data_IF_998325990995
#
_entry.id   IF_998325990995
#
_cell.length_a   1.000
_cell.length_b   1.000
_cell.length_c   1.000
_cell.angle_alpha   90.00
_cell.angle_beta   90.00
_cell.angle_gamma   90.00
#
_symmetry.space_group_name_H-M   'P 1'
#
loop_
_entity.id
_entity.type
_entity.pdbx_description
1 polymer ?
#
# COMPACT_ATOMS: atom_id res chain seq x y z
N UNK A 1 16.77 17.25 -27.62
CA UNK A 1 16.55 16.01 -27.74
C UNK A 1 15.87 15.46 -26.72
N UNK A 2 14.52 15.00 -26.54
CA UNK A 2 14.18 14.42 -25.54
C UNK A 2 14.54 12.58 -25.90
N UNK A 3 14.48 11.83 -24.63
CA UNK A 3 15.05 10.59 -24.67
C UNK A 3 13.77 9.61 -25.30
N UNK A 4 14.10 8.96 -26.37
CA UNK A 4 13.50 8.37 -26.96
C UNK A 4 12.26 7.54 -25.90
N UNK A 5 10.99 7.44 -25.88
CA UNK A 5 10.55 5.76 -24.72
C UNK A 5 10.58 4.64 -25.75
N UNK A 6 11.32 3.96 -24.54
CA UNK A 6 11.81 2.53 -24.60
C UNK A 6 10.53 2.03 -24.66
N UNK A 7 9.99 1.28 -25.64
CA UNK A 7 8.87 1.07 -25.90
C UNK A 7 9.23 -1.35 -25.42
N UNK A 8 8.28 -0.68 -24.06
CA UNK A 8 8.02 -2.04 -22.94
C UNK A 8 7.15 -2.54 -23.44
N UNK A 9 6.89 -3.39 -24.93
CA UNK A 9 5.58 -3.88 -25.60
C UNK A 9 5.71 -4.73 -24.66
N UNK A 10 5.65 -6.03 -24.99
CA UNK A 10 4.96 -7.94 -24.78
C UNK A 10 5.36 -8.37 -23.52
N UNK A 11 6.72 -7.68 -22.90
CA UNK A 11 7.18 -8.67 -22.05
C UNK A 11 6.61 -8.28 -19.95
N UNK A 12 6.00 -6.97 -20.10
CA UNK A 12 4.91 -6.89 -18.88
C UNK A 12 3.68 -7.57 -19.00
N UNK A 13 2.99 -7.84 -19.81
CA UNK A 13 2.12 -8.96 -20.42
C UNK A 13 2.50 -9.96 -20.65
N UNK A 14 3.68 -10.80 -20.42
CA UNK A 14 3.63 -11.84 -19.96
C UNK A 14 4.33 -11.91 -18.57
N UNK A 15 4.85 -10.81 -17.65
CA UNK A 15 5.43 -11.25 -16.44
C UNK A 15 4.22 -11.91 -15.35
N UNK A 16 4.48 -12.50 -14.66
CA UNK A 16 4.09 -13.55 -13.73
C UNK A 16 4.65 -12.84 -12.50
N UNK A 17 3.87 -12.69 -11.15
CA UNK A 17 4.59 -12.93 -10.20
C UNK A 17 5.08 -14.10 -9.85
N UNK A 18 6.44 -13.99 -8.98
CA UNK A 18 6.58 -15.34 -8.71
C UNK A 18 5.96 -16.10 -7.23
N UNK A 19 4.58 -16.36 -7.47
CA UNK A 19 4.31 -16.76 -6.59
C UNK A 19 4.29 -17.89 -5.27
N UNK A 20 5.21 -19.22 -6.45
CA UNK A 20 5.14 -20.33 -5.50
C UNK A 20 6.34 -20.23 -4.94
N UNK A 21 7.72 -19.28 -5.34
CA UNK A 21 8.94 -18.81 -4.29
C UNK A 21 8.44 -18.10 -3.19
N UNK A 22 7.57 -17.39 -3.37
CA UNK A 22 6.92 -16.35 -2.21
C UNK A 22 6.46 -17.68 -1.17
N UNK A 23 5.28 -18.24 -1.83
CA UNK A 23 4.83 -19.15 -0.74
C UNK A 23 5.65 -19.79 0.00
N UNK A 24 6.74 -20.65 -0.63
CA UNK A 24 8.00 -21.34 -0.24
C UNK A 24 8.66 -20.47 0.95
N UNK A 25 8.91 -19.56 0.51
CA UNK A 25 9.64 -18.19 1.53
C UNK A 25 8.72 -18.22 2.72
N UNK A 26 7.64 -17.77 2.38
CA UNK A 26 6.67 -17.37 3.62
C UNK A 26 6.35 -18.91 4.73
N UNK A 27 6.67 -20.00 4.05
CA UNK A 27 6.38 -21.43 4.84
C UNK A 27 7.55 -21.32 5.68
N UNK A 28 8.60 -20.91 5.55
CA UNK A 28 9.91 -20.63 6.38
C UNK A 28 9.90 -20.02 7.47
N UNK A 29 9.08 -18.55 7.53
CA UNK A 29 8.73 -17.79 8.42
C UNK A 29 7.81 -17.71 9.90
N UNK A 30 8.08 -17.16 10.72
CA UNK A 30 7.52 -17.66 11.70
C UNK A 30 6.24 -16.48 11.41
N UNK A 31 4.95 -16.87 12.11
CA UNK A 31 4.04 -16.04 12.19
C UNK A 31 2.72 -16.30 11.02
N UNK A 32 1.87 -15.56 10.30
CA UNK A 32 1.17 -15.49 9.71
C UNK A 32 1.45 -14.62 8.82
N UNK A 33 0.86 -15.04 7.06
CA UNK A 33 1.59 -14.25 6.37
C UNK A 33 1.07 -14.39 5.01
N UNK A 34 0.16 -13.27 4.79
CA UNK A 34 -0.92 -12.97 3.69
C UNK A 34 -0.14 -12.24 2.94
N UNK A 35 -0.55 -12.56 1.73
CA UNK A 35 0.36 -11.41 0.38
C UNK A 35 -0.99 -11.89 -1.24
N UNK A 36 -1.03 -10.39 -1.33
CA UNK A 36 -1.51 -9.97 -3.11
C UNK A 36 -0.62 -9.58 -3.82
N UNK A 37 -0.90 -10.05 -5.13
CA UNK A 37 -0.15 -8.98 -6.20
C UNK A 37 -1.50 -8.64 -7.46
N UNK A 38 -2.06 -7.43 -7.33
CA UNK A 38 -3.08 -7.46 -8.52
C UNK A 38 -2.22 -6.53 -9.67
N UNK A 39 -2.58 -7.24 -10.71
CA UNK A 39 -2.77 -6.43 -12.20
C UNK A 39 -4.14 -6.02 -12.71
N UNK A 40 -3.87 -5.84 -13.97
CA UNK A 40 -5.28 -5.04 -14.85
C UNK A 40 -6.43 -6.01 -14.48
N UNK A 41 -5.37 -7.84 -15.10
CA UNK A 41 -6.38 -8.84 -15.50
C UNK A 41 -6.55 -9.56 -14.22
N UNK A 42 -5.63 -9.82 -13.48
CA UNK A 42 -5.29 -10.86 -12.35
C UNK A 42 -5.20 -10.32 -11.16
N UNK A 43 -5.78 -11.15 -10.35
CA UNK A 43 -5.36 -11.15 -8.84
C UNK A 43 -4.58 -12.68 -8.00
N UNK A 44 -2.75 -12.39 -8.19
CA UNK A 44 -2.53 -13.55 -7.61
C UNK A 44 -2.28 -13.21 -5.76
N UNK A 45 -2.64 -14.43 -5.05
CA UNK A 45 -2.63 -14.51 -3.97
C UNK A 45 -2.23 -15.64 -3.35
N UNK A 46 -1.93 -15.30 -1.55
CA UNK A 46 -1.47 -16.57 -0.89
C UNK A 46 -2.90 -15.88 0.25
N UNK A 47 -3.67 -16.64 0.93
CA UNK A 47 -4.23 -16.52 2.14
C UNK A 47 -4.86 -14.68 2.24
N UNK A 48 -4.98 -14.55 1.23
CA UNK A 48 -5.30 -12.99 0.78
C UNK A 48 -6.28 -12.34 1.28
N UNK A 49 -7.68 -13.34 1.99
CA UNK A 49 -8.70 -12.68 2.18
C UNK A 49 -8.65 -13.25 3.97
N UNK A 50 -7.49 -13.20 4.56
CA UNK A 50 -7.30 -13.17 5.95
C UNK A 50 -7.22 -11.66 6.27
N UNK A 51 -8.29 -11.80 7.72
CA UNK A 51 -7.93 -10.54 7.91
C UNK A 51 -7.10 -9.87 9.00
N UNK A 52 -6.10 -9.18 8.82
CA UNK A 52 -5.70 -8.21 10.08
C UNK A 52 -6.08 -6.68 10.60
N UNK A 53 -5.52 -6.42 11.53
CA UNK A 53 -5.70 -5.28 12.26
C UNK A 53 -4.33 -4.40 11.47
N UNK A 54 -5.50 -2.92 10.68
CA UNK A 54 -4.59 -2.25 9.78
C UNK A 54 -3.39 -1.43 10.13
N UNK A 55 -3.10 -1.76 11.30
CA UNK A 55 -2.09 -1.18 11.84
C UNK A 55 -2.12 0.38 11.03
N UNK A 56 -1.10 1.40 10.95
CA UNK A 56 -1.25 2.58 10.17
C UNK A 56 -1.03 2.12 8.57
N UNK A 57 -1.94 0.92 8.52
CA UNK A 57 -2.18 1.09 6.67
C UNK A 57 -3.23 1.74 6.21
N UNK A 58 -4.09 2.07 7.41
CA UNK A 58 -5.48 2.46 7.19
C UNK A 58 -5.24 4.13 6.66
N UNK A 59 -4.03 4.53 7.54
CA UNK A 59 -4.00 6.07 7.11
C UNK A 59 -4.00 6.19 5.68
N UNK A 60 -3.60 5.64 4.80
CA UNK A 60 -4.19 5.66 2.98
C UNK A 60 -5.58 5.60 3.17
N UNK A 61 -6.31 4.84 3.58
CA UNK A 61 -7.68 5.14 3.80
C UNK A 61 -8.13 6.71 4.04
N UNK A 62 -7.75 7.18 5.24
CA UNK A 62 -8.22 8.51 5.85
C UNK A 62 -7.53 9.95 5.23
N UNK A 63 -6.23 9.41 4.18
CA UNK A 63 -5.97 10.69 3.54
C UNK A 63 -6.99 10.77 2.30
N UNK A 64 -7.87 9.16 1.82
CA UNK A 64 -8.43 9.30 0.33
C UNK A 64 -9.75 9.96 0.99
N UNK A 65 -10.15 9.36 2.42
CA UNK A 65 -11.54 9.92 2.76
C UNK A 65 -11.56 11.29 2.76
N UNK A 66 -9.92 12.15 4.01
CA UNK A 66 -10.24 13.34 3.92
C UNK A 66 -10.08 14.56 2.63
N UNK A 67 -9.72 14.12 1.70
CA UNK A 67 -9.46 14.54 0.44
C UNK A 67 -10.72 14.39 -0.28
N UNK A 68 -11.61 13.92 0.06
CA UNK A 68 -13.03 13.29 -0.91
C UNK A 68 -14.19 14.50 0.47
N UNK A 69 -13.57 14.63 1.26
CA UNK A 69 -14.47 15.36 2.37
C UNK A 69 -15.20 16.91 1.90
N UNK A 70 -16.50 16.97 2.29
CA UNK A 70 -17.20 18.00 1.28
C UNK A 70 -16.83 19.97 1.93
N UNK A 71 -16.29 19.62 2.81
CA UNK A 71 -15.22 20.61 2.86
C UNK A 71 -13.91 20.94 2.34
N UNK A 72 -13.50 19.56 1.81
CA UNK A 72 -12.02 19.37 1.05
C UNK A 72 -11.92 19.66 0.37
N UNK A 73 -13.44 18.65 -0.95
CA UNK A 73 -12.67 18.21 -2.06
C UNK A 73 -12.94 19.44 -3.29
N UNK A 74 -13.81 20.33 -2.85
CA UNK A 74 -14.30 21.68 -4.06
C UNK A 74 -13.07 22.69 -4.06
N UNK A 75 -11.91 22.79 -2.71
CA UNK A 75 -10.92 24.14 -2.61
C UNK A 75 -9.93 23.32 -2.89
N UNK A 76 -8.86 24.67 -3.12
CA UNK A 76 -7.64 24.09 -2.58
C UNK A 76 -6.56 23.94 -1.66
N UNK A 77 -5.78 23.20 -1.57
CA UNK A 77 -5.67 22.37 0.09
C UNK A 77 -4.77 23.89 0.64
N UNK A 78 -5.15 23.83 1.74
CA UNK A 78 -4.71 25.27 2.86
C UNK A 78 -3.43 24.37 3.44
N UNK A 79 -2.52 25.09 3.78
CA UNK A 79 -1.56 24.78 4.77
C UNK A 79 -1.78 23.62 5.88
N UNK A 80 -3.23 24.09 6.66
CA UNK A 80 -3.56 23.47 8.13
C UNK A 80 -3.96 21.92 7.68
N UNK A 81 -4.74 21.65 5.96
CA UNK A 81 -4.65 20.35 5.90
C UNK A 81 -2.82 19.89 5.19
N UNK A 82 -2.35 20.27 4.91
CA UNK A 82 -0.82 19.82 4.62
C UNK A 82 -0.51 19.33 6.08
N UNK A 83 -0.51 20.42 6.95
CA UNK A 83 -0.08 19.95 8.41
C UNK A 83 -0.60 18.65 9.31
N UNK A 84 -1.46 18.37 8.88
CA UNK A 84 -2.60 16.76 9.01
C UNK A 84 -1.83 16.00 8.38
N UNK A 85 -1.76 16.19 6.70
CA UNK A 85 -1.52 14.68 6.12
C UNK A 85 -0.46 14.34 5.60
N UNK A 86 0.90 15.66 5.53
CA UNK A 86 2.50 14.72 6.04
C UNK A 86 2.86 14.24 7.15
N UNK A 87 2.48 14.61 8.03
CA UNK A 87 2.87 14.17 9.35
C UNK A 87 2.17 12.62 9.24
N UNK A 88 0.63 12.32 9.25
CA UNK A 88 0.04 11.09 9.21
C UNK A 88 1.14 10.26 8.01
N UNK A 89 1.07 10.66 6.86
CA UNK A 89 0.86 9.48 5.52
C UNK A 89 2.28 9.34 5.75
N UNK A 90 3.42 10.55 5.86
CA UNK A 90 4.60 10.66 5.58
C UNK A 90 5.91 9.98 6.85
N UNK A 91 5.40 10.60 7.65
CA UNK A 91 6.05 9.76 9.36
C UNK A 91 4.93 8.82 9.52
N UNK A 92 3.79 8.36 9.06
CA UNK A 92 2.96 7.90 10.03
C UNK A 92 2.41 8.28 11.38
N UNK A 93 3.01 9.36 11.79
CA UNK A 93 2.27 10.50 13.08
C UNK A 93 0.43 9.65 13.17
N UNK A 94 0.50 9.70 14.61
CA UNK A 94 -0.64 9.00 15.28
C UNK A 94 -1.26 10.09 15.88
N UNK A 95 -0.94 11.26 16.28
CA UNK A 95 -1.60 12.51 16.62
C UNK A 95 -2.58 12.86 15.64
N UNK A 96 -1.78 12.95 14.39
CA UNK A 96 -2.03 13.97 12.86
C UNK A 96 -3.28 12.67 12.63
N UNK A 97 -3.08 11.32 12.42
CA UNK A 97 -4.25 10.23 12.17
C UNK A 97 -5.86 10.21 13.05
N UNK A 98 -5.54 10.50 14.10
CA UNK A 98 -6.47 10.30 15.41
C UNK A 98 -7.78 11.89 14.58
N UNK A 99 -6.93 12.76 14.43
CA UNK A 99 -7.36 14.11 14.12
C UNK A 99 -7.68 14.37 13.04
N UNK A 100 -7.33 13.64 11.53
CA UNK A 100 -8.31 13.09 10.97
C UNK A 100 -9.42 12.41 10.75
N UNK A 101 -9.32 10.98 11.37
CA UNK A 101 -9.98 10.57 11.56
C UNK A 101 -11.36 10.76 12.26
N UNK A 102 -11.12 11.86 13.60
CA UNK A 102 -12.35 12.40 14.24
C UNK A 102 -12.33 13.30 13.15
N UNK A 103 -12.09 13.71 12.24
CA UNK A 103 -12.82 14.78 11.67
C UNK A 103 -13.72 14.29 9.95
N UNK A 104 -13.57 12.86 9.65
CA UNK A 104 -13.94 12.10 8.59
C UNK A 104 -15.03 11.21 8.91
N UNK A 105 -14.52 10.29 10.15
CA UNK A 105 -15.73 9.76 11.04
C UNK A 105 -14.90 8.21 10.21
N UNK A 106 -15.73 6.77 11.05
CA UNK A 106 -15.75 5.79 10.31
C UNK A 106 -16.45 5.66 9.34
N UNK A 107 -17.78 5.96 9.22
CA UNK A 107 -18.72 6.12 7.64
C UNK A 107 -18.10 6.23 6.68
N UNK A 108 -16.92 7.37 6.77
CA UNK A 108 -16.60 7.93 5.85
C UNK A 108 -15.27 6.50 5.23
N UNK A 109 -14.44 5.60 5.66
CA UNK A 109 -13.71 4.82 5.75
C UNK A 109 -14.81 3.77 5.28
N UNK A 110 -15.72 3.30 5.49
CA UNK A 110 -16.55 2.29 5.35
C UNK A 110 -17.37 2.57 3.92
N UNK A 111 -17.53 3.65 3.82
CA UNK A 111 -18.15 4.12 2.13
C UNK A 111 -17.28 3.82 1.23
N UNK A 112 -16.10 4.18 1.58
CA UNK A 112 -14.24 4.19 0.67
C UNK A 112 -14.33 2.53 0.13
N UNK A 113 -14.30 1.43 1.12
CA UNK A 113 -14.43 -0.04 1.18
C UNK A 113 -15.57 -0.24 0.25
N UNK A 114 -16.86 0.25 0.82
CA UNK A 114 -17.76 -0.40 -0.38
C UNK A 114 -17.64 0.23 -1.72
N UNK A 115 -17.05 1.21 -1.88
CA UNK A 115 -17.20 2.35 -3.38
C UNK A 115 -15.67 1.11 -4.37
N UNK A 116 -14.35 0.83 -3.24
CA UNK A 116 -13.60 0.15 -4.19
C UNK A 116 -13.94 -1.41 -4.23
N UNK A 117 -15.01 -2.13 -3.64
CA UNK A 117 -15.38 -3.24 -3.18
C UNK A 117 -14.40 -4.35 -2.44
N UNK A 118 -14.08 -3.94 -1.14
CA UNK A 118 -13.00 -4.44 0.06
C UNK A 118 -14.05 -5.27 0.28
N UNK A 119 -13.59 -6.49 0.31
CA UNK A 119 -14.02 -7.52 1.48
C UNK A 119 -13.99 -7.46 2.57
N UNK A 120 -14.48 -8.10 3.62
CA UNK A 120 -14.29 -8.26 4.91
C UNK A 120 -13.76 -6.78 5.25
N UNK A 121 -13.70 -5.45 4.96
CA UNK A 121 -13.14 -4.10 5.53
C UNK A 121 -14.11 -4.14 6.81
N UNK A 122 -13.86 -3.49 7.84
CA UNK A 122 -14.51 -3.21 9.07
C UNK A 122 -13.58 -1.61 9.82
N UNK A 123 -14.56 -0.62 10.08
CA UNK A 123 -13.75 0.55 10.62
C UNK A 123 -13.82 0.09 11.66
N UNK A 124 -12.91 0.08 12.74
CA UNK A 124 -12.63 0.00 13.85
C UNK A 124 -12.98 1.32 14.90
N UNK A 125 -13.40 1.74 16.20
CA UNK A 125 -13.39 2.73 16.43
C UNK A 125 -11.82 3.02 17.46
N UNK A 126 -10.89 2.68 17.32
CA UNK A 126 -9.50 2.73 17.18
C UNK A 126 -8.63 2.46 15.85
N UNK A 127 -8.69 3.28 14.96
CA UNK A 127 -8.21 3.48 13.80
C UNK A 127 -7.33 2.43 13.08
N UNK A 128 -6.30 1.94 13.61
CA UNK A 128 -5.20 0.91 13.71
C UNK A 128 -6.11 -0.33 13.76
N UNK A 129 -6.99 -0.75 14.66
CA UNK A 129 -7.92 -1.76 14.55
C UNK A 129 -8.52 -2.17 13.65
N UNK A 130 -8.54 -1.25 12.54
CA UNK A 130 -9.77 -1.56 11.18
C UNK A 130 -8.90 -2.77 10.87
N UNK A 131 -9.95 -4.01 10.10
CA UNK A 131 -9.58 -4.99 9.61
C UNK A 131 -9.87 -4.66 8.03
N UNK A 132 -8.38 -5.29 7.92
CA UNK A 132 -7.77 -5.03 6.22
C UNK A 132 -7.64 -6.54 5.54
N UNK A 133 -7.68 -6.86 4.28
CA UNK A 133 -7.28 -7.92 3.69
C UNK A 133 -5.64 -7.69 2.52
N UNK A 134 -5.45 -8.18 1.97
CA UNK A 134 -4.50 -8.15 1.55
C UNK A 134 -4.91 -7.83 -0.33
N UNK A 135 -6.26 -8.89 -0.49
CA UNK A 135 -7.16 -8.97 -1.78
C UNK A 135 -7.82 -7.17 -1.63
N UNK A 136 -8.07 -7.02 -0.61
CA UNK A 136 -9.14 -5.84 -0.40
C UNK A 136 -7.85 -4.26 -0.74
N UNK A 137 -6.82 -4.20 0.51
CA UNK A 137 -5.86 -3.91 -0.23
C UNK A 137 -5.56 -3.02 -1.81
N UNK A 138 -5.18 -4.17 -2.48
CA UNK A 138 -4.48 -4.40 -3.57
C UNK A 138 -5.74 -3.59 -4.31
N UNK A 139 -7.23 -4.21 -4.38
CA UNK A 139 -7.74 -2.85 -4.80
C UNK A 139 -7.95 -1.46 -4.65
N UNK A 140 -7.79 -1.00 -3.35
CA UNK A 140 -7.69 0.23 -3.13
C UNK A 140 -6.56 0.61 -4.30
N UNK A 141 -5.27 0.27 -3.10
CA UNK A 141 -3.90 1.18 -3.92
C UNK A 141 -3.83 0.45 -5.55
N UNK A 142 -4.31 -0.14 -6.35
CA UNK A 142 -4.17 -0.41 -7.74
C UNK A 142 -4.75 1.22 -8.07
N UNK A 143 -5.48 1.97 -7.57
CA UNK A 143 -6.52 2.89 -8.33
C UNK A 143 -6.92 3.90 -7.11
N UNK A 144 -5.88 3.82 -6.28
CA UNK A 144 -6.01 4.56 -5.09
C UNK A 144 -6.38 6.70 -5.44
N UNK A 145 -5.55 6.66 -6.63
CA UNK A 145 -5.36 7.97 -6.43
C UNK A 145 -6.80 8.79 -8.18
N UNK A 146 -7.47 7.35 -8.04
CA UNK A 146 -8.94 7.77 -8.80
C UNK A 146 -10.00 7.63 -7.81
N UNK A 147 -9.55 7.11 -6.74
CA UNK A 147 -10.71 7.29 -5.41
C UNK A 147 -10.36 8.59 -4.76
N UNK A 148 -9.57 9.68 -5.40
CA UNK A 148 -9.29 11.02 -4.79
C UNK A 148 -10.07 11.72 -6.16
N UNK A 149 -10.62 13.05 -5.21
CA UNK A 149 -11.01 13.81 -6.41
C UNK A 149 -9.94 14.38 -7.33
N UNK A 150 -10.10 14.84 -8.56
CA UNK A 150 -9.24 15.16 -9.47
C UNK A 150 -8.74 16.05 -9.55
N UNK A 151 -8.22 17.28 -8.50
CA UNK A 151 -7.64 18.08 -8.11
C UNK A 151 -6.66 17.81 -7.28
N UNK A 152 -7.03 16.64 -6.50
CA UNK A 152 -6.01 16.52 -5.26
C UNK A 152 -5.44 15.07 -5.58
N UNK A 153 -5.70 14.67 -6.72
CA UNK A 153 -4.81 13.18 -7.08
C UNK A 153 -3.09 13.42 -6.72
N UNK A 154 -2.68 14.48 -7.38
CA UNK A 154 -1.33 14.78 -7.37
C UNK A 154 -0.73 14.65 -6.00
N UNK A 155 -1.21 15.57 -5.04
CA UNK A 155 -1.07 15.82 -3.90
C UNK A 155 -1.00 13.91 -3.03
N UNK A 156 -2.16 13.23 -3.46
CA UNK A 156 -2.24 11.80 -2.35
C UNK A 156 -1.55 11.06 -3.01
N UNK A 157 -0.99 11.26 -4.32
CA UNK A 157 0.42 10.37 -5.05
C UNK A 157 1.59 10.78 -4.30
N UNK A 158 1.74 12.77 -4.28
CA UNK A 158 3.24 12.75 -3.73
C UNK A 158 3.06 12.44 -2.27
N UNK A 159 2.45 12.14 -1.42
CA UNK A 159 2.43 11.80 0.17
C UNK A 159 3.10 10.54 0.19
N UNK A 160 2.05 9.71 -0.79
CA UNK A 160 2.40 8.35 -0.63
C UNK A 160 3.44 7.54 -1.38
N UNK A 161 4.39 8.33 -1.99
CA UNK A 161 5.86 8.58 -2.52
C UNK A 161 7.06 8.92 -2.01
N UNK A 162 6.85 9.64 -1.09
CA UNK A 162 7.46 10.56 -0.23
C UNK A 162 7.57 10.49 1.15
N UNK A 163 7.31 8.92 1.43
CA UNK A 163 7.69 7.84 2.81
C UNK A 163 8.91 8.20 2.90
N UNK A 164 9.57 8.23 4.64
CA UNK A 164 10.61 9.03 5.06
C UNK A 164 11.08 7.75 4.73
N UNK A 165 12.55 8.20 4.59
CA UNK A 165 14.13 6.34 4.24
C UNK A 165 13.76 6.09 5.35
N UNK A 166 13.29 6.03 6.42
CA UNK A 166 13.44 5.18 7.86
C UNK A 166 12.24 3.97 7.87
N UNK A 167 11.00 4.63 7.24
CA UNK A 167 10.25 3.78 6.94
C UNK A 167 10.50 2.72 5.32
N UNK A 168 11.17 2.92 4.57
CA UNK A 168 11.56 2.33 3.69
C UNK A 168 12.23 0.77 3.28
N UNK A 169 11.80 0.38 3.87
CA UNK A 169 11.90 -1.43 4.26
C UNK A 169 10.72 -1.94 3.23
N UNK A 170 10.99 -3.30 3.48
CA UNK A 170 10.01 -4.58 2.83
C UNK A 170 9.77 -3.62 1.29
N UNK A 171 8.64 -3.97 1.04
CA UNK A 171 8.43 -3.53 -0.87
C UNK A 171 9.27 -2.71 -1.04
N UNK A 172 9.64 -1.24 0.01
CA UNK A 172 10.04 -0.56 -0.80
C UNK A 172 11.90 -1.13 -1.86
N UNK A 173 12.47 -2.00 -0.76
CA UNK A 173 13.69 -2.42 -1.30
C UNK A 173 13.81 -3.40 -1.86
N UNK A 174 12.34 -4.02 -2.55
CA UNK A 174 12.50 -4.77 -3.63
C UNK A 174 12.04 -4.52 -5.07
N UNK A 175 11.52 -3.02 -5.08
CA UNK A 175 10.88 -2.39 -6.11
C UNK A 175 12.14 -2.18 -7.01
N UNK A 176 11.68 -2.63 -8.56
CA UNK A 176 12.88 -1.87 -9.51
C UNK A 176 13.00 -0.57 -9.84
N UNK A 177 13.82 0.07 -9.77
CA UNK A 177 14.75 1.38 -9.67
C UNK A 177 13.65 1.78 -10.67
N UNK A 178 13.01 1.48 -11.93
CA UNK A 178 12.41 2.14 -13.02
C UNK A 178 10.89 1.59 -13.08
N UNK A 179 10.24 1.47 -11.62
CA UNK A 179 8.83 2.01 -11.20
C UNK A 179 8.81 3.05 -10.23
N UNK A 180 7.78 3.91 -10.28
CA UNK A 180 7.61 4.56 -9.41
C UNK A 180 7.08 4.04 -8.21
N UNK A 181 6.79 3.91 -6.65
CA UNK A 181 6.49 3.74 -5.88
C UNK A 181 5.65 4.45 -4.87
N UNK A 182 4.32 4.06 -4.92
CA UNK A 182 3.17 4.84 -3.76
C UNK A 182 3.00 3.51 -3.09
N UNK A 183 3.28 3.67 -1.02
CA UNK A 183 2.83 3.29 -0.39
C UNK A 183 2.33 3.45 1.07
N UNK A 184 2.52 2.75 2.03
CA UNK A 184 2.05 2.75 3.05
C UNK A 184 2.67 1.70 4.00
N UNK A 185 3.21 2.18 4.85
CA UNK A 185 3.65 0.60 5.83
C UNK A 185 2.32 0.83 7.12
N UNK A 186 2.41 -0.37 7.91
CA UNK A 186 1.73 0.11 9.25
C UNK A 186 1.98 -1.27 10.07
N UNK A 187 2.99 -1.22 11.66
CA UNK A 187 3.30 -1.93 12.60
C UNK A 187 3.14 -1.67 13.96
N UNK A 188 2.66 -3.39 14.63
CA UNK A 188 3.22 -2.72 16.22
C UNK A 188 2.58 -3.52 16.65
N UNK A 189 3.19 -3.99 17.90
CA UNK A 189 2.95 -4.88 19.01
C UNK A 189 1.49 -5.18 19.46
N UNK A 190 1.02 -3.90 19.92
CA UNK A 190 -0.60 -4.47 20.19
C UNK A 190 -1.81 -4.40 19.24
N UNK A 191 -1.04 -4.50 17.97
CA UNK A 191 -2.11 -4.95 16.94
C UNK A 191 -1.94 -6.49 16.61
N UNK A 192 -1.34 -7.12 17.23
CA UNK A 192 -1.01 -8.74 16.89
C UNK A 192 0.67 -8.69 16.24
N UNK A 193 1.35 -8.16 16.87
CA UNK A 193 2.96 -7.85 16.22
C UNK A 193 2.72 -8.16 14.92
N UNK A 194 1.80 -7.29 14.40
CA UNK A 194 2.30 -7.21 12.68
C UNK A 194 3.16 -6.04 12.10
N UNK A 195 3.21 -6.71 10.83
CA UNK A 195 4.41 -5.56 10.19
C UNK A 195 3.22 -5.37 8.65
N UNK A 196 2.50 -4.54 8.34
CA UNK A 196 2.22 -4.44 7.10
C UNK A 196 2.88 -3.49 5.85
N UNK A 197 2.72 -4.09 4.74
CA UNK A 197 3.11 -2.80 3.28
C UNK A 197 2.44 -3.13 2.31
N UNK A 198 1.75 -2.01 1.63
CA UNK A 198 0.93 -2.04 0.63
C UNK A 198 1.16 -1.28 -0.51
N UNK A 199 1.06 -1.12 -1.79
CA UNK A 199 2.04 -0.05 -2.47
C UNK A 199 0.99 -0.47 -4.00
N UNK A 200 1.00 0.78 -4.88
CA UNK A 200 1.11 1.01 -5.48
C UNK A 200 2.23 1.40 -6.61
N UNK A 201 2.98 0.37 -7.33
CA UNK A 201 3.97 0.31 -8.39
C UNK A 201 3.13 0.70 -10.04
N UNK A 202 3.91 1.80 -10.53
CA UNK A 202 3.56 2.87 -11.68
C UNK A 202 4.86 2.66 -12.75
N UNK A 203 4.87 2.39 -14.45
CA UNK A 203 5.61 2.40 -15.01
C UNK A 203 5.24 2.72 -16.07
N UNK A 204 4.34 4.20 -16.86
CA UNK A 204 3.89 4.71 -17.35
C UNK A 204 2.42 4.36 -17.56
N UNK A 205 1.98 4.01 -17.70
CA UNK A 205 0.41 3.57 -18.24
C UNK A 205 0.31 2.09 -17.35
N UNK A 206 1.23 1.70 -17.24
CA UNK A 206 1.14 0.16 -16.32
C UNK A 206 0.65 0.36 -14.82
N UNK A 207 0.18 -0.20 -14.33
CA UNK A 207 -0.23 -0.43 -12.89
C UNK A 207 -0.29 -1.49 -12.14
N UNK A 208 0.31 -2.08 -10.94
CA UNK A 208 0.31 -3.34 -10.27
C UNK A 208 0.22 -2.92 -8.37
N UNK A 209 -0.61 -3.44 -7.96
CA UNK A 209 -0.56 -2.90 -6.72
C UNK A 209 -0.16 -4.54 -5.71
N UNK A 210 0.63 -4.77 -4.26
CA UNK A 210 0.87 -5.41 -3.92
C UNK A 210 0.88 -5.25 -2.62
N UNK A 211 0.36 -6.58 -1.85
CA UNK A 211 0.16 -5.96 -0.71
C UNK A 211 0.56 -7.50 0.13
N UNK A 212 1.46 -6.91 1.34
CA UNK A 212 1.80 -7.91 2.18
C UNK A 212 1.34 -7.72 3.84
N UNK A 213 0.50 -8.54 4.47
CA UNK A 213 0.53 -8.57 5.72
C UNK A 213 0.78 -9.78 6.33
N UNK A 214 1.69 -9.18 8.00
CA UNK A 214 1.83 -10.65 8.34
C UNK A 214 1.36 -10.51 9.99
N UNK A 215 1.03 -11.22 11.01
CA UNK A 215 0.93 -11.16 12.27
C UNK A 215 1.45 -12.09 13.02
N UNK A 216 2.03 -11.98 14.21
CA UNK A 216 2.91 -12.81 15.26
C UNK A 216 4.25 -12.78 15.05
N UNK A 217 4.95 -11.73 14.23
CA UNK A 217 6.31 -11.45 14.23
C UNK A 217 6.77 -11.70 15.33
N UNK A 218 8.22 -12.59 15.46
CA UNK A 218 8.86 -12.48 16.75
C UNK A 218 9.54 -10.85 16.71
N UNK A 219 9.59 -10.07 16.02
CA UNK A 219 10.01 -8.68 16.28
C UNK A 219 9.59 -8.15 14.79
N UNK A 220 10.34 -6.59 15.03
CA UNK A 220 9.59 -5.76 14.04
C UNK A 220 10.70 -6.14 13.08
N UNK A 221 11.85 -5.69 13.06
CA UNK A 221 13.20 -6.44 12.34
C UNK A 221 12.98 -7.81 11.42
N UNK A 222 12.00 -8.60 12.10
CA UNK A 222 12.11 -9.78 11.60
C UNK A 222 11.12 -9.84 10.31
N UNK A 223 9.96 -9.53 11.07
CA UNK A 223 8.78 -8.79 10.06
C UNK A 223 9.07 -7.99 8.97
N UNK A 224 9.98 -6.58 9.34
CA UNK A 224 10.59 -5.99 8.00
C UNK A 224 11.50 -7.05 6.51
N UNK A 225 11.87 -7.78 7.21
CA UNK A 225 12.69 -8.73 6.22
C UNK A 225 12.06 -9.71 5.72
N UNK A 226 10.88 -10.29 6.85
CA UNK A 226 9.62 -11.21 6.09
C UNK A 226 9.35 -10.25 4.90
N UNK A 227 9.00 -9.01 4.78
CA UNK A 227 7.83 -8.44 3.73
C UNK A 227 9.34 -8.06 2.64
N UNK A 228 10.52 -7.79 3.10
CA UNK A 228 11.30 -7.84 1.67
C UNK A 228 11.38 -9.29 1.28
N UNK A 229 11.99 -10.16 1.61
CA UNK A 229 11.85 -11.72 1.11
C UNK A 229 11.20 -12.02 0.48
N UNK A 230 9.33 -11.95 0.85
CA UNK A 230 8.24 -12.12 -0.15
C UNK A 230 8.07 -11.26 -1.52
N UNK A 231 7.88 -9.89 -0.87
CA UNK A 231 8.49 -9.19 -2.22
C UNK A 231 9.45 -9.44 -3.24
N UNK A 232 10.80 -9.39 -2.89
CA UNK A 232 11.87 -9.98 -3.98
C UNK A 232 11.40 -10.84 -5.11
N UNK A 233 10.64 -12.07 -4.33
CA UNK A 233 10.41 -12.91 -4.61
C UNK A 233 8.61 -12.84 -5.80
N UNK A 234 8.09 -12.46 -4.98
CA UNK A 234 6.70 -11.70 -5.72
C UNK A 234 6.91 -10.59 -6.84
N UNK A 235 8.32 -9.93 -6.99
CA UNK A 235 8.60 -8.78 -8.07
C UNK A 235 9.66 -9.21 -8.77
N UNK A 236 10.10 -10.40 -8.83
CA UNK A 236 11.26 -10.73 -9.49
C UNK A 236 10.86 -10.53 -11.46
N UNK A 237 11.89 -10.67 -11.98
CA UNK A 237 11.56 -10.12 -13.32
C UNK A 237 10.76 -9.04 -13.60
N UNK A 238 10.07 -8.04 -12.58
CA UNK A 238 9.68 -7.04 -13.13
C UNK A 238 10.73 -5.83 -14.07
N UNK A 239 11.71 -5.72 -13.21
CA UNK A 239 12.57 -4.53 -13.93
C UNK A 239 12.73 -5.13 -14.84
N UNK A 240 13.90 -4.78 -15.77
CA UNK A 240 14.38 -4.82 -17.35
C UNK A 240 15.73 -5.68 -17.10
N UNK A 241 15.60 -7.01 -17.78
CA UNK A 241 16.83 -7.67 -17.81
C UNK A 241 18.14 -6.59 -17.47
N UNK A 242 19.08 -6.75 -16.32
CA UNK A 242 20.81 -6.31 -16.61
C UNK A 242 21.11 -7.60 -17.54
N UNK A 243 21.28 -6.98 -18.86
CA UNK A 243 22.59 -8.07 -19.84
C UNK A 243 23.81 -7.90 -18.38
N UNK A 244 24.11 -9.34 -18.46
CA UNK A 244 25.30 -9.64 -17.92
C UNK A 244 26.53 -8.68 -18.38
N UNK A 245 27.71 -7.89 -17.68
CA UNK A 245 29.15 -7.22 -18.52
C UNK A 245 29.64 -8.25 -19.10
#
# INVERSE_FOLDING_TARGET
MAPAAVADGPRFERWRPGLEQARAYAATRVGTISFAVRTARKLYRSDAYRTYSSASVVKAMLMVAYLNHDSVRRRQLHRGDLDLLEPMVRWSDNVAATQVRNFVGNGALEQLADRVGMDRFYAHPIWGGSQITAAGQTKLFRKIDRYVVKRHRRTALRLLGSIVPAQRWGIARAVPRSWALYFKGGWGSGSGAVDHQVALLRRGHRRLSIAILTSGSIDHAYGQETLEGVARRLLRGLGPRSFPR
#
